data_IF_285564513311
#
_entry.id   IF_285564513311
#
_cell.length_a   1.000
_cell.length_b   1.000
_cell.length_c   1.000
_cell.angle_alpha   90.00
_cell.angle_beta   90.00
_cell.angle_gamma   90.00
#
_symmetry.space_group_name_H-M   'P 1'
#
loop_
_entity.id
_entity.type
_entity.pdbx_description
1 polymer ?
#
# COMPACT_ATOMS: atom_id res chain seq x y z
N UNK A 1 -9.47 -8.35 13.12
CA UNK A 1 -7.77 -8.50 13.99
C UNK A 1 -8.31 -7.65 15.42
N UNK A 2 -7.79 -8.46 15.76
CA UNK A 2 -8.15 -8.26 17.71
C UNK A 2 -6.92 -7.21 17.91
N UNK A 3 -8.05 -5.67 18.66
CA UNK A 3 -6.43 -4.71 19.37
C UNK A 3 -6.23 -5.47 20.36
N UNK A 4 -4.60 -4.87 20.42
CA UNK A 4 -4.08 -5.54 21.60
C UNK A 4 -4.44 -4.69 22.97
N UNK A 5 -4.85 -5.74 23.73
CA UNK A 5 -5.41 -5.25 25.30
C UNK A 5 -4.27 -4.30 25.86
N UNK A 6 -4.43 -3.22 25.73
CA UNK A 6 -3.50 -2.10 26.60
C UNK A 6 -3.43 -1.86 28.08
N UNK A 7 -4.45 -2.27 28.54
CA UNK A 7 -4.20 -2.61 29.77
C UNK A 7 -3.25 -3.87 30.24
N UNK A 8 -4.00 -4.68 29.91
CA UNK A 8 -3.01 -5.98 30.42
C UNK A 8 -1.71 -5.80 29.68
N UNK A 9 -1.41 -5.49 28.17
CA UNK A 9 -0.37 -5.49 27.79
C UNK A 9 0.58 -4.30 29.31
N UNK A 10 0.31 -2.95 29.35
CA UNK A 10 0.87 -2.21 29.96
C UNK A 10 1.23 -2.85 31.79
N UNK A 11 0.34 -4.11 32.22
CA UNK A 11 0.47 -4.48 33.66
C UNK A 11 1.95 -4.97 33.23
N UNK A 12 2.05 -6.09 32.36
CA UNK A 12 2.79 -7.11 32.00
C UNK A 12 4.23 -6.55 31.87
N UNK A 13 4.45 -5.54 31.42
CA UNK A 13 5.11 -4.63 31.11
C UNK A 13 6.06 -4.04 32.20
N UNK A 14 5.34 -3.16 33.04
CA UNK A 14 5.20 -2.81 33.99
C UNK A 14 6.09 -3.87 35.13
N UNK A 15 5.35 -4.88 35.36
CA UNK A 15 6.03 -6.06 35.88
C UNK A 15 7.31 -7.11 35.99
N UNK A 16 7.50 -6.74 34.35
CA UNK A 16 9.07 -6.93 34.30
C UNK A 16 9.72 -6.00 34.46
N UNK A 17 9.18 -4.27 34.21
CA UNK A 17 10.39 -3.63 34.75
C UNK A 17 10.69 -3.70 36.18
N UNK A 18 9.40 -3.89 36.94
CA UNK A 18 10.07 -3.95 38.26
C UNK A 18 10.63 -5.12 39.12
N UNK A 19 10.37 -6.36 38.70
CA UNK A 19 11.04 -7.65 38.68
C UNK A 19 12.64 -7.53 37.74
N UNK A 20 12.83 -7.32 36.87
CA UNK A 20 14.66 -7.35 36.37
C UNK A 20 15.26 -6.25 37.19
N UNK A 21 14.61 -5.20 38.04
CA UNK A 21 15.40 -4.39 38.60
C UNK A 21 15.44 -2.91 37.93
N UNK A 22 15.92 -1.62 38.64
CA UNK A 22 15.82 -0.48 38.24
C UNK A 22 17.40 0.23 38.08
N UNK A 23 17.78 0.96 37.37
CA UNK A 23 18.96 1.80 37.17
C UNK A 23 19.32 1.93 38.73
N UNK A 24 20.49 1.01 39.06
CA UNK A 24 21.39 1.04 40.66
C UNK A 24 21.00 0.11 41.95
N UNK A 25 19.87 -0.72 41.14
CA UNK A 25 19.26 -1.54 42.01
C UNK A 25 19.15 -3.15 41.49
N UNK A 26 19.54 -4.14 42.54
CA UNK A 26 19.84 -5.70 42.43
C UNK A 26 18.61 -5.90 41.70
N UNK A 27 18.29 -6.92 41.09
CA UNK A 27 17.25 -7.82 40.46
C UNK A 27 16.70 -8.26 41.38
N UNK A 28 14.77 -7.73 41.12
CA UNK A 28 14.38 -8.17 42.67
C UNK A 28 13.42 -9.81 42.88
N UNK A 29 13.32 -10.10 41.59
CA UNK A 29 13.28 -11.87 41.22
C UNK A 29 13.77 -12.54 40.73
N UNK A 30 14.44 -13.89 41.07
CA UNK A 30 15.07 -14.59 40.34
C UNK A 30 15.25 -14.75 39.04
N UNK A 31 16.32 -15.14 38.19
CA UNK A 31 16.69 -15.02 36.65
C UNK A 31 15.34 -15.94 35.77
N UNK A 32 15.12 -17.21 36.37
CA UNK A 32 13.95 -17.66 35.63
C UNK A 32 12.49 -17.17 35.83
N UNK A 33 12.13 -16.57 36.57
CA UNK A 33 11.41 -15.40 36.80
C UNK A 33 11.00 -14.24 35.77
N UNK A 34 12.40 -14.00 35.82
CA UNK A 34 12.63 -12.42 35.14
C UNK A 34 12.73 -13.14 33.32
N UNK A 35 12.44 -14.11 33.06
CA UNK A 35 13.06 -14.67 32.33
C UNK A 35 12.14 -15.13 31.40
N UNK A 36 10.74 -15.92 32.00
CA UNK A 36 9.12 -15.72 31.72
C UNK A 36 8.74 -14.35 31.10
N UNK A 37 8.85 -13.49 32.20
CA UNK A 37 8.48 -12.03 31.50
C UNK A 37 8.91 -11.31 30.62
N UNK A 38 10.53 -11.39 30.59
CA UNK A 38 10.93 -10.74 29.20
C UNK A 38 10.04 -11.83 28.06
N UNK A 39 9.85 -12.73 28.02
CA UNK A 39 8.95 -14.01 27.09
C UNK A 39 7.89 -13.36 26.57
N UNK A 40 6.66 -12.81 27.43
CA UNK A 40 5.95 -11.91 27.59
C UNK A 40 5.97 -10.60 26.94
N UNK A 41 7.01 -9.95 27.67
CA UNK A 41 6.93 -8.39 27.18
C UNK A 41 7.91 -8.59 25.49
N UNK A 42 8.73 -9.47 25.28
CA UNK A 42 8.74 -9.54 24.20
C UNK A 42 8.02 -9.73 22.40
N UNK A 43 6.97 -10.40 23.29
CA UNK A 43 5.53 -10.43 22.47
C UNK A 43 4.88 -9.38 22.16
N UNK A 44 4.80 -8.79 23.46
CA UNK A 44 4.10 -7.18 23.25
C UNK A 44 5.05 -6.22 22.81
N UNK A 45 6.00 -5.86 22.90
CA UNK A 45 6.79 -5.37 21.96
C UNK A 45 7.23 -5.09 20.43
N UNK A 46 6.65 -6.42 19.75
CA UNK A 46 6.83 -6.80 18.77
C UNK A 46 5.64 -6.07 17.90
N UNK A 47 4.52 -6.12 18.89
CA UNK A 47 3.43 -5.02 18.07
C UNK A 47 2.94 -3.94 18.83
N UNK A 48 3.77 -3.88 19.97
CA UNK A 48 3.50 -2.33 20.21
C UNK A 48 5.25 -1.24 19.86
N UNK A 49 6.41 -1.30 19.47
CA UNK A 49 7.47 -0.85 19.28
C UNK A 49 7.59 -1.15 18.44
N UNK A 50 7.08 -1.28 16.65
CA UNK A 50 7.76 -2.02 15.93
C UNK A 50 9.48 -1.63 15.38
N UNK A 51 9.92 -2.74 15.13
CA UNK A 51 12.27 -2.31 14.88
C UNK A 51 12.74 -1.92 16.37
N UNK A 52 11.53 -2.89 17.72
CA UNK A 52 13.26 -2.48 18.69
C UNK A 52 13.88 -3.58 19.31
N UNK A 53 13.76 -4.61 18.34
CA UNK A 53 14.99 -5.38 18.28
C UNK A 53 16.02 -4.77 17.29
N UNK A 54 15.83 -4.31 16.29
CA UNK A 54 17.05 -3.79 15.31
C UNK A 54 17.51 -2.10 16.24
N UNK A 55 17.02 -2.26 17.31
CA UNK A 55 18.23 -0.94 17.90
C UNK A 55 19.03 -1.79 18.36
N UNK A 56 20.49 -1.69 18.40
CA UNK A 56 21.30 -2.25 18.95
C UNK A 56 21.31 -1.77 20.37
N UNK A 57 22.00 -2.44 21.26
CA UNK A 57 22.27 -2.30 22.74
C UNK A 57 23.64 -1.62 22.10
N UNK A 58 23.68 -0.24 22.93
CA UNK A 58 24.63 0.37 22.89
C UNK A 58 25.54 0.30 24.07
N UNK A 59 25.24 -0.36 24.65
CA UNK A 59 25.84 -0.53 26.33
C UNK A 59 26.91 -1.43 26.21
N UNK A 60 28.22 -0.43 27.19
CA UNK A 60 29.71 -1.46 27.03
C UNK A 60 28.83 -2.82 27.65
N UNK A 61 30.11 -3.93 26.68
CA UNK A 61 30.32 -5.39 27.55
C UNK A 61 30.07 -5.50 28.76
N UNK A 62 30.57 -5.08 29.41
CA UNK A 62 30.97 -4.98 31.12
C UNK A 62 29.37 -4.62 31.58
N UNK A 63 28.52 -3.21 31.16
CA UNK A 63 27.11 -3.66 31.49
C UNK A 63 25.90 -4.48 31.03
N UNK A 64 26.28 -5.36 29.76
CA UNK A 64 25.54 -6.16 28.95
C UNK A 64 25.44 -6.95 30.14
N UNK A 65 26.84 -7.66 30.73
CA UNK A 65 27.19 -8.80 31.42
C UNK A 65 26.33 -8.88 32.97
N UNK A 66 26.74 -7.79 33.01
CA UNK A 66 25.81 -7.11 35.30
C UNK A 66 24.36 -6.83 34.49
N UNK A 67 23.89 -6.54 33.97
CA UNK A 67 22.55 -6.05 33.69
C UNK A 67 22.01 -6.72 31.95
N UNK A 68 21.83 -8.19 31.76
CA UNK A 68 21.50 -8.47 30.79
C UNK A 68 19.83 -8.13 30.22
N UNK A 69 19.43 -7.82 31.21
CA UNK A 69 17.97 -7.28 30.54
C UNK A 69 17.63 -5.72 30.42
N UNK A 70 18.90 -5.08 30.54
CA UNK A 70 18.47 -3.33 30.89
C UNK A 70 18.18 -3.06 29.71
N UNK A 71 18.27 -3.23 28.26
CA UNK A 71 17.71 -3.60 27.02
C UNK A 71 16.56 -3.76 27.04
N UNK A 72 16.02 -4.46 27.12
CA UNK A 72 14.80 -5.40 26.90
C UNK A 72 13.21 -4.44 28.32
N UNK A 73 14.43 -3.67 29.48
CA UNK A 73 13.80 -2.56 30.35
C UNK A 73 13.38 -1.39 29.62
N UNK A 74 14.72 -0.53 28.38
CA UNK A 74 14.60 0.39 28.09
C UNK A 74 13.36 0.16 27.01
N UNK A 75 12.93 -0.78 25.95
CA UNK A 75 12.42 -1.30 25.14
C UNK A 75 11.18 -0.99 26.09
N UNK A 76 11.20 -1.62 27.12
CA UNK A 76 9.29 -2.34 28.00
C UNK A 76 9.43 -0.69 28.29
N UNK A 77 10.13 0.35 28.91
CA UNK A 77 9.54 1.20 29.17
C UNK A 77 9.31 2.37 28.29
N UNK A 78 9.78 2.23 26.69
CA UNK A 78 8.96 2.80 26.12
C UNK A 78 7.56 2.23 25.09
N UNK A 79 7.59 0.93 25.16
CA UNK A 79 6.18 -0.08 24.96
C UNK A 79 5.20 0.71 25.84
N UNK A 80 5.45 0.75 27.18
CA UNK A 80 4.60 1.51 28.00
C UNK A 80 4.09 2.90 27.92
N UNK A 81 5.13 3.62 27.55
CA UNK A 81 4.67 4.89 26.68
C UNK A 81 3.78 5.04 25.26
N UNK A 82 4.25 4.09 24.71
CA UNK A 82 3.85 3.81 23.22
C UNK A 82 2.38 3.09 23.37
N UNK A 83 1.86 2.48 24.22
CA UNK A 83 0.35 1.84 24.91
C UNK A 83 -0.36 2.99 25.49
N UNK A 84 -0.05 3.72 26.73
CA UNK A 84 -0.41 4.36 26.98
C UNK A 84 -0.86 6.12 26.60
N UNK A 85 -0.24 6.19 25.56
CA UNK A 85 -0.08 7.77 24.52
C UNK A 85 -0.54 7.11 23.09
N UNK A 86 -0.90 5.62 22.59
CA UNK A 86 -1.07 5.46 21.42
C UNK A 86 -2.51 6.43 20.82
N UNK A 87 -3.46 6.70 21.72
CA UNK A 87 -4.60 6.94 21.13
C UNK A 87 -4.57 8.87 21.04
N UNK A 88 -3.74 9.34 21.99
CA UNK A 88 -3.15 10.82 21.70
C UNK A 88 -1.82 10.86 20.70
N UNK A 89 -1.57 9.88 20.51
CA UNK A 89 -0.12 9.86 19.34
C UNK A 89 -0.78 9.88 17.88
N UNK A 90 -1.64 9.29 17.64
CA UNK A 90 -2.54 8.94 16.70
C UNK A 90 -3.44 10.04 16.05
N UNK A 91 -4.26 10.58 17.59
CA UNK A 91 -5.21 12.20 17.01
C UNK A 91 -3.77 13.26 16.74
N UNK A 92 -2.97 13.51 17.47
CA UNK A 92 -1.82 14.07 16.92
C UNK A 92 -1.00 14.30 15.81
N UNK A 93 -0.59 12.89 15.30
CA UNK A 93 0.18 12.69 14.29
C UNK A 93 -0.71 12.26 13.08
N UNK A 94 -1.64 11.62 13.24
CA UNK A 94 -2.39 11.22 12.41
C UNK A 94 -2.20 9.33 12.13
N UNK A 95 -2.88 8.59 11.27
CA UNK A 95 -2.10 7.05 11.23
C UNK A 95 -1.05 7.09 10.52
N UNK A 96 0.03 5.99 10.89
CA UNK A 96 1.14 5.55 9.83
C UNK A 96 0.57 4.37 8.62
N UNK A 97 -0.54 4.94 8.26
CA UNK A 97 -1.00 3.95 7.21
C UNK A 97 0.41 4.54 5.92
N UNK A 98 0.36 3.76 5.00
CA UNK A 98 1.15 3.54 3.93
C UNK A 98 0.71 4.80 2.76
N UNK A 99 1.19 5.81 2.30
CA UNK A 99 0.79 6.52 1.69
C UNK A 99 1.14 6.19 -0.21
N UNK A 100 0.27 6.86 -0.83
CA UNK A 100 0.47 6.41 -2.60
C UNK A 100 1.32 7.76 -2.98
N UNK A 101 2.32 7.45 -3.29
CA UNK A 101 3.04 8.64 -4.33
C UNK A 101 2.65 8.59 -5.69
N UNK A 102 2.04 9.52 -5.71
CA UNK A 102 1.61 10.43 -6.98
C UNK A 102 2.74 9.62 -8.25
N UNK A 103 4.21 10.15 -7.50
CA UNK A 103 4.91 10.23 -8.33
C UNK A 103 5.54 8.65 -8.69
N UNK A 104 5.50 7.84 -8.23
CA UNK A 104 5.48 6.50 -7.89
C UNK A 104 4.06 5.63 -9.14
N UNK A 105 3.41 6.57 -9.31
CA UNK A 105 2.33 5.82 -10.19
C UNK A 105 2.84 5.08 -11.68
N UNK A 106 2.13 4.42 -12.74
CA UNK A 106 2.15 4.53 -13.61
C UNK A 106 3.17 5.51 -14.23
N UNK A 107 3.85 5.30 -15.42
CA UNK A 107 4.49 6.31 -16.10
C UNK A 107 3.51 7.18 -17.27
N UNK A 108 2.90 6.33 -17.55
CA UNK A 108 1.68 7.02 -18.53
C UNK A 108 0.70 7.84 -17.94
N UNK A 109 0.07 7.27 -16.63
CA UNK A 109 -0.77 8.15 -15.63
C UNK A 109 -0.31 9.50 -15.20
N UNK A 110 0.96 9.30 -14.38
CA UNK A 110 1.50 10.42 -13.73
C UNK A 110 2.21 11.37 -14.52
N UNK A 111 2.87 10.57 -15.69
CA UNK A 111 3.00 11.89 -16.84
C UNK A 111 1.95 12.41 -17.74
N UNK A 112 1.01 12.24 -17.46
CA UNK A 112 -0.03 12.68 -18.40
C UNK A 112 -0.77 13.66 -16.91
N UNK A 113 -0.94 13.75 -15.89
CA UNK A 113 -1.47 14.47 -14.93
C UNK A 113 -0.59 15.28 -14.24
N UNK A 114 0.81 15.11 -14.67
CA UNK A 114 1.63 16.13 -13.62
C UNK A 114 1.25 17.77 -13.77
N UNK A 115 1.62 18.28 -15.11
CA UNK A 115 0.96 19.56 -15.08
C UNK A 115 0.39 20.25 -14.73
N UNK A 116 -1.21 19.08 -14.70
CA UNK A 116 -2.28 19.80 -14.46
C UNK A 116 -2.62 20.05 -12.95
N UNK A 117 -1.77 18.81 -12.36
CA UNK A 117 -1.94 18.28 -11.04
C UNK A 117 -1.04 19.25 -10.06
N UNK A 118 0.11 19.85 -10.71
CA UNK A 118 0.97 20.82 -10.39
C UNK A 118 0.36 22.12 -9.70
N UNK A 119 -0.58 22.76 -10.81
CA UNK A 119 -1.45 23.69 -10.83
C UNK A 119 -2.95 23.98 -10.24
N UNK A 120 -3.18 22.75 -9.41
CA UNK A 120 -4.01 22.40 -8.59
C UNK A 120 -5.50 21.92 -9.49
N UNK A 121 -5.59 21.50 -10.50
CA UNK A 121 -6.53 21.19 -11.75
C UNK A 121 -6.86 19.51 -11.76
N UNK A 122 -7.05 19.26 -10.52
CA UNK A 122 -7.21 17.76 -10.15
C UNK A 122 -8.15 16.56 -11.21
N UNK A 123 -9.08 17.43 -11.41
CA UNK A 123 -10.12 17.09 -12.31
C UNK A 123 -9.63 16.59 -13.85
N UNK A 124 -9.40 17.77 -14.22
CA UNK A 124 -8.19 17.70 -15.90
C UNK A 124 -7.29 16.70 -15.66
N UNK A 125 -5.98 17.24 -14.57
CA UNK A 125 -5.27 16.32 -13.92
C UNK A 125 -5.70 14.51 -14.73
N UNK A 126 -6.63 14.17 -13.65
CA UNK A 126 -7.20 12.84 -13.95
C UNK A 126 -7.86 12.45 -15.69
N UNK A 127 -8.63 13.39 -16.13
CA UNK A 127 -9.19 13.13 -17.56
C UNK A 127 -7.87 13.25 -18.46
N UNK A 128 -6.69 14.12 -18.12
CA UNK A 128 -5.27 14.02 -19.18
C UNK A 128 -5.12 12.69 -19.13
N UNK A 129 -4.91 12.22 -17.78
CA UNK A 129 -4.33 10.81 -17.66
C UNK A 129 -5.06 9.88 -18.15
N UNK A 130 -6.32 9.66 -18.28
CA UNK A 130 -7.21 8.85 -19.04
C UNK A 130 -7.23 8.93 -20.57
N UNK A 131 -6.95 10.00 -21.01
CA UNK A 131 -6.77 10.29 -22.30
C UNK A 131 -5.16 10.00 -22.52
N UNK A 132 -4.14 10.08 -22.21
CA UNK A 132 -2.89 9.22 -22.37
C UNK A 132 -2.88 8.16 -22.26
N UNK A 133 -3.41 7.19 -20.75
CA UNK A 133 -3.82 5.62 -21.07
C UNK A 133 -3.92 5.26 -22.43
N UNK A 134 -5.60 5.54 -23.05
CA UNK A 134 -6.06 5.91 -23.84
C UNK A 134 -5.23 5.54 -25.50
N UNK A 135 -4.50 6.41 -25.46
CA UNK A 135 -3.71 7.07 -26.60
C UNK A 135 -2.22 5.64 -26.15
N UNK A 136 -1.69 5.44 -25.28
CA UNK A 136 -0.76 4.67 -24.84
C UNK A 136 -1.36 2.88 -25.38
N UNK A 137 -2.38 2.75 -24.96
CA UNK A 137 -3.09 1.21 -25.62
C UNK A 137 -3.19 1.74 -26.73
N UNK A 138 -3.77 3.05 -27.50
CA UNK A 138 -4.04 2.20 -28.96
C UNK A 138 -2.62 2.51 -29.84
N UNK A 139 -1.38 2.93 -29.08
CA UNK A 139 0.13 2.89 -29.60
C UNK A 139 0.47 1.20 -29.55
N UNK A 140 0.14 0.83 -27.98
CA UNK A 140 0.52 -0.60 -28.28
C UNK A 140 0.17 -1.93 -28.59
N UNK A 141 -1.35 -1.26 -28.90
CA UNK A 141 -2.26 -2.28 -29.78
C UNK A 141 -1.85 -2.36 -31.89
N UNK A 142 -1.24 -0.98 -31.56
CA UNK A 142 -1.52 -0.57 -33.25
C UNK A 142 -3.22 -0.15 -33.89
N UNK A 143 -3.73 0.54 -33.08
CA UNK A 143 -5.20 0.96 -33.69
C UNK A 143 -5.46 2.15 -33.01
N UNK A 144 -6.04 2.76 -34.16
CA UNK A 144 -6.11 4.48 -33.65
C UNK A 144 -8.01 4.67 -34.25
N UNK A 145 -8.63 3.97 -34.31
CA UNK A 145 -9.80 3.98 -34.99
C UNK A 145 -10.96 3.41 -33.92
N UNK A 146 -10.29 2.72 -32.63
CA UNK A 146 -11.41 2.57 -31.62
C UNK A 146 -10.31 2.99 -30.34
N UNK A 147 -11.59 3.66 -29.38
CA UNK A 147 -11.10 4.40 -28.09
C UNK A 147 -11.80 4.14 -26.95
N UNK A 148 -11.51 4.23 -25.79
CA UNK A 148 -12.74 4.18 -24.74
C UNK A 148 -12.61 2.79 -24.42
N UNK A 149 -13.79 2.51 -23.95
CA UNK A 149 -14.70 1.20 -23.41
C UNK A 149 -14.22 -0.09 -24.33
N UNK A 150 -14.96 0.42 -25.84
CA UNK A 150 -14.52 -0.64 -27.07
C UNK A 150 -12.57 -0.66 -27.55
N UNK A 151 -11.85 0.45 -27.48
CA UNK A 151 -10.60 -0.25 -27.27
C UNK A 151 -9.99 -1.11 -26.57
N UNK A 152 -11.09 -1.19 -25.18
CA UNK A 152 -10.57 -2.36 -24.08
C UNK A 152 -11.44 -3.32 -24.04
N UNK A 153 -12.53 -3.19 -24.09
CA UNK A 153 -13.24 -4.04 -24.82
C UNK A 153 -13.11 -5.29 -26.13
N UNK A 154 -12.41 -4.65 -26.98
CA UNK A 154 -11.49 -5.24 -28.19
C UNK A 154 -10.28 -5.89 -28.22
N UNK A 155 -9.31 -5.11 -27.25
CA UNK A 155 -8.10 -5.41 -26.78
C UNK A 155 -7.73 -6.54 -25.76
N UNK A 156 -8.76 -6.42 -24.62
CA UNK A 156 -8.78 -7.88 -23.72
C UNK A 156 -10.24 -8.73 -24.14
N UNK A 157 -10.35 -9.20 -24.90
CA UNK A 157 -11.12 -9.82 -25.26
C UNK A 157 -10.37 -11.34 -25.61
N UNK A 158 -11.06 -12.54 -25.46
CA UNK A 158 -10.74 -13.94 -25.37
C UNK A 158 -11.18 -14.63 -26.64
N UNK A 159 -11.58 -13.79 -27.70
CA UNK A 159 -11.56 -13.89 -29.20
C UNK A 159 -10.38 -14.35 -29.46
N UNK A 160 -9.51 -15.18 -30.75
CA UNK A 160 -8.35 -14.87 -31.49
C UNK A 160 -8.42 -13.33 -32.06
N UNK A 161 -7.38 -13.01 -32.31
CA UNK A 161 -6.39 -12.35 -32.97
C UNK A 161 -6.94 -12.31 -34.52
N UNK A 162 -7.61 -10.82 -34.90
CA UNK A 162 -7.91 -10.98 -36.13
C UNK A 162 -6.97 -9.56 -36.78
N UNK A 163 -6.87 -9.63 -38.30
CA UNK A 163 -6.25 -8.50 -39.23
C UNK A 163 -6.16 -7.13 -38.75
N UNK A 164 -5.74 -6.51 -38.03
CA UNK A 164 -5.89 -5.62 -37.35
C UNK A 164 -6.46 -5.10 -36.06
N UNK A 165 -6.66 -6.09 -35.69
CA UNK A 165 -7.33 -6.17 -34.15
C UNK A 165 -6.50 -7.24 -32.73
N UNK A 166 -5.34 -6.64 -32.77
CA UNK A 166 -4.51 -7.37 -32.05
C UNK A 166 -5.46 -7.58 -30.59
N UNK A 167 -4.46 -8.48 -29.58
CA UNK A 167 -5.48 -8.98 -28.66
C UNK A 167 -4.40 -8.59 -27.81
N UNK A 168 -4.77 -7.85 -26.49
CA UNK A 168 -3.47 -7.74 -25.04
C UNK A 168 -4.00 -8.99 -24.35
N UNK A 169 -2.61 -10.06 -23.89
CA UNK A 169 -2.97 -11.01 -23.15
C UNK A 169 -1.96 -10.58 -21.82
N UNK A 170 -2.43 -10.79 -20.90
CA UNK A 170 -2.09 -10.63 -19.84
C UNK A 170 -1.91 -12.11 -18.51
N UNK A 171 -1.75 -13.04 -19.31
CA UNK A 171 -1.20 -14.23 -19.53
C UNK A 171 -1.54 -15.35 -20.38
N UNK A 172 -0.19 -16.32 -20.26
CA UNK A 172 -0.45 -17.30 -21.45
C UNK A 172 -1.88 -17.65 -21.56
N UNK A 173 -2.15 -17.76 -22.49
CA UNK A 173 -3.64 -18.96 -22.92
C UNK A 173 -3.31 -20.22 -22.94
N UNK A 174 -3.86 -20.87 -21.70
CA UNK A 174 -3.44 -22.20 -20.68
C UNK A 174 -5.35 -22.66 -21.05
N UNK A 175 -6.26 -22.46 -22.19
CA UNK A 175 -7.41 -22.56 -21.98
C UNK A 175 -8.39 -22.57 -20.29
N UNK A 176 -7.68 -22.31 -19.39
CA UNK A 176 -8.31 -21.96 -18.02
C UNK A 176 -9.75 -21.33 -18.04
N UNK A 177 -10.09 -21.50 -17.05
CA UNK A 177 -11.01 -20.28 -16.90
C UNK A 177 -10.30 -19.43 -15.83
N UNK A 178 -9.30 -19.54 -15.58
CA UNK A 178 -8.36 -18.42 -14.96
C UNK A 178 -8.30 -17.26 -15.86
N UNK A 179 -7.28 -18.01 -16.93
CA UNK A 179 -7.07 -17.18 -17.80
C UNK A 179 -8.36 -16.19 -18.25
N UNK A 180 -9.45 -16.16 -18.43
CA UNK A 180 -10.78 -16.15 -19.08
C UNK A 180 -11.29 -14.79 -18.21
N UNK A 181 -11.19 -15.31 -16.68
CA UNK A 181 -11.81 -14.23 -16.10
C UNK A 181 -10.66 -13.26 -15.73
N UNK A 182 -9.06 -13.17 -16.02
CA UNK A 182 -8.08 -12.44 -15.92
C UNK A 182 -8.46 -11.45 -17.11
N UNK A 183 -8.96 -11.90 -18.31
CA UNK A 183 -9.20 -11.07 -19.26
C UNK A 183 -10.48 -10.48 -19.00
N UNK A 184 -11.50 -10.94 -18.62
CA UNK A 184 -12.70 -10.25 -18.46
C UNK A 184 -12.95 -9.47 -17.33
N UNK A 185 -11.84 -9.63 -16.14
CA UNK A 185 -11.59 -8.36 -15.02
C UNK A 185 -10.74 -7.04 -15.61
N UNK A 186 -9.74 -7.51 -16.97
CA UNK A 186 -9.67 -5.98 -17.29
C UNK A 186 -10.36 -5.45 -17.87
N UNK A 187 -11.34 -6.41 -18.87
CA UNK A 187 -12.67 -5.43 -19.47
C UNK A 187 -13.54 -4.85 -18.20
N UNK A 188 -13.75 -5.34 -17.41
CA UNK A 188 -14.25 -4.92 -16.59
C UNK A 188 -13.65 -4.00 -15.98
N UNK A 189 -12.86 -3.61 -15.06
CA UNK A 189 -11.94 -2.61 -15.06
C UNK A 189 -12.60 -1.20 -15.37
N UNK A 190 -11.72 -1.90 -17.23
CA UNK A 190 -11.27 -0.43 -17.86
C UNK A 190 -12.85 -0.07 -18.28
N UNK A 191 -13.80 -0.61 -18.34
CA UNK A 191 -14.97 -0.06 -18.84
C UNK A 191 -15.66 0.72 -17.59
N UNK A 192 -15.37 0.43 -16.03
CA UNK A 192 -15.83 1.24 -15.19
C UNK A 192 -14.78 2.62 -15.00
N UNK A 193 -13.53 2.34 -15.16
CA UNK A 193 -13.05 3.82 -15.38
C UNK A 193 -13.83 4.30 -16.39
N UNK A 194 -13.54 4.21 -18.06
CA UNK A 194 -14.09 4.98 -18.88
C UNK A 194 -15.18 5.23 -18.33
N UNK A 195 -16.83 4.77 -18.07
CA UNK A 195 -17.69 4.99 -18.11
C UNK A 195 -17.81 6.07 -16.66
N UNK A 196 -17.39 5.55 -15.45
CA UNK A 196 -17.68 5.72 -13.92
C UNK A 196 -16.37 7.28 -13.77
N UNK A 197 -15.23 7.10 -14.42
CA UNK A 197 -14.60 8.22 -14.07
C UNK A 197 -14.63 8.99 -14.81
N UNK A 198 -14.33 9.16 -16.37
CA UNK A 198 -14.53 9.80 -17.26
C UNK A 198 -15.81 10.67 -17.96
N UNK A 199 -16.61 9.70 -17.27
CA UNK A 199 -17.96 10.80 -18.06
C UNK A 199 -18.42 11.43 -17.49
N UNK A 200 -18.35 11.54 -16.18
CA UNK A 200 -18.98 12.57 -15.31
C UNK A 200 -18.67 13.50 -15.57
N UNK A 201 -17.49 13.90 -15.84
CA UNK A 201 -16.53 14.84 -15.98
C UNK A 201 -17.10 15.93 -17.87
N UNK A 202 -17.90 15.19 -18.13
CA UNK A 202 -18.37 15.82 -19.48
C UNK A 202 -19.73 16.33 -19.41
N UNK A 203 -20.43 16.44 -18.36
CA UNK A 203 -21.63 17.41 -18.07
C UNK A 203 -21.46 19.17 -18.31
N UNK A 204 -22.19 20.07 -18.43
CA UNK A 204 -22.02 21.02 -18.17
C UNK A 204 -21.47 22.29 -17.46
N UNK A 205 -21.51 21.54 -15.92
CA UNK A 205 -21.24 21.61 -14.90
C UNK A 205 -20.14 21.44 -14.28
N UNK A 206 -18.72 20.97 -14.69
CA UNK A 206 -18.26 19.54 -14.13
C UNK A 206 -17.42 20.21 -12.61
N UNK A 207 -18.30 19.98 -11.34
CA UNK A 207 -17.16 20.15 -10.35
C UNK A 207 -16.16 19.79 -10.22
N UNK A 208 -14.99 20.67 -9.60
CA UNK A 208 -13.51 20.18 -9.01
C UNK A 208 -13.39 19.04 -8.00
N UNK A 209 -12.65 18.19 -8.32
CA UNK A 209 -12.65 17.11 -7.02
C UNK A 209 -11.86 17.45 -5.77
N UNK A 210 -11.67 17.04 -5.03
CA UNK A 210 -10.47 17.14 -3.81
C UNK A 210 -9.29 16.53 -4.49
N UNK A 211 -8.11 16.40 -4.17
CA UNK A 211 -6.92 15.67 -4.26
C UNK A 211 -7.14 14.38 -3.66
N UNK A 212 -7.61 13.75 -2.97
CA UNK A 212 -7.54 12.72 -2.90
C UNK A 212 -8.27 11.49 -3.81
N UNK A 213 -9.84 12.30 -3.92
CA UNK A 213 -9.92 11.72 -4.74
C UNK A 213 -9.69 11.54 -6.00
N UNK A 214 -8.78 12.56 -6.48
CA UNK A 214 -8.11 12.69 -7.68
C UNK A 214 -6.87 11.46 -7.82
N UNK A 215 -6.70 11.70 -6.62
CA UNK A 215 -5.71 10.49 -6.33
C UNK A 215 -5.82 8.93 -5.90
N UNK A 216 -7.26 8.85 -5.63
CA UNK A 216 -7.49 7.11 -6.52
C UNK A 216 -8.14 6.91 -7.26
N UNK A 217 -8.83 7.89 -7.96
CA UNK A 217 -8.79 7.81 -10.05
C UNK A 217 -7.30 7.33 -10.35
N UNK A 218 -6.01 8.50 -10.36
CA UNK A 218 -5.17 7.98 -10.70
C UNK A 218 -4.53 6.66 -10.54
N UNK A 219 -4.99 6.44 -9.91
CA UNK A 219 -4.43 4.78 -8.84
C UNK A 219 -5.30 3.48 -9.75
N UNK A 220 -6.30 3.82 -9.91
CA UNK A 220 -7.20 3.44 -10.35
C UNK A 220 -6.44 2.97 -11.96
N UNK A 221 -6.28 4.07 -12.47
CA UNK A 221 -6.20 4.30 -14.03
C UNK A 221 -4.52 3.80 -14.19
N UNK A 222 -3.73 4.00 -13.18
CA UNK A 222 -1.93 3.38 -12.71
C UNK A 222 -2.35 1.48 -12.68
N UNK A 223 -3.24 1.07 -12.13
CA UNK A 223 -3.21 -0.47 -11.60
C UNK A 223 -3.82 -0.95 -13.74
N UNK A 224 -5.03 -0.02 -14.57
CA UNK A 224 -5.33 -0.60 -15.85
C UNK A 224 -3.92 -0.23 -17.06
N UNK A 225 -3.14 0.84 -16.62
CA UNK A 225 -2.01 0.80 -17.47
C UNK A 225 -0.74 0.13 -17.36
N UNK A 226 -0.67 -0.13 -15.80
CA UNK A 226 0.49 -1.80 -15.72
C UNK A 226 -0.16 -2.82 -16.49
N UNK A 227 -1.96 -2.89 -16.47
CA UNK A 227 -2.34 -4.10 -17.32
C UNK A 227 -1.93 -4.03 -18.42
N UNK A 228 -1.85 -3.30 -18.97
CA UNK A 228 -1.91 -2.75 -20.62
C UNK A 228 -0.86 -3.08 -20.92
N UNK A 229 0.50 -2.39 -20.45
CA UNK A 229 1.55 -2.46 -20.25
C UNK A 229 2.68 -3.93 -20.52
N UNK A 230 1.99 -4.31 -19.08
CA UNK A 230 2.44 -5.62 -18.55
C UNK A 230 1.50 -7.11 -20.06
N UNK A 231 0.91 -6.66 -20.83
CA UNK A 231 0.28 -7.69 -21.29
C UNK A 231 0.73 -7.94 -22.36
N UNK A 232 1.23 -9.13 -22.99
CA UNK A 232 1.68 -9.35 -24.39
C UNK A 232 0.59 -9.16 -25.57
N UNK A 233 1.11 -8.65 -26.64
CA UNK A 233 -0.09 -8.26 -27.93
C UNK A 233 0.71 -9.45 -28.85
N UNK A 234 -0.93 -10.36 -29.17
CA UNK A 234 -0.72 -11.09 -29.70
C UNK A 234 -1.53 -10.23 -30.75
N UNK A 235 -0.97 -10.99 -31.76
CA UNK A 235 -1.35 -10.42 -33.59
C UNK A 235 -1.91 -11.63 -33.93
N UNK A 236 -2.29 -11.65 -35.38
CA UNK A 236 -2.96 -12.48 -35.97
C UNK A 236 -1.47 -13.93 -36.51
N UNK A 237 -1.68 -14.99 -36.90
CA UNK A 237 -0.87 -15.78 -36.78
C UNK A 237 -0.48 -15.82 -38.19
#
# INVERSE_FOLDING_TARGET
MSTIDSFWAIQELEAFVHASGTDGMYQREPDEVVAERAHVVEQILDRSLPGWRDRADQRSQKLRKYEPWGHLRDAASRGIAALKRQDELREKLGDDAPLISAARLHPWVWGGARSLWQSGHYRSAVEDAAKKVNAETQNKVGRRNVSETKLFQESFSDKAAEPGKARLRRMKDDGSDTYKSVQRGAMALAEGIYSGIRNPFNHEDPKEIDEQTALEHLAALSVLARWVDDAQVEKEA
#
